data_IF_072711891544
#
_entry.id   IF_072711891544
#
_cell.length_a   1.000
_cell.length_b   1.000
_cell.length_c   1.000
_cell.angle_alpha   90.00
_cell.angle_beta   90.00
_cell.angle_gamma   90.00
#
_symmetry.space_group_name_H-M   'P 1'
#
loop_
_entity.id
_entity.type
_entity.pdbx_description
1 polymer ?
#
# COMPACT_ATOMS: atom_id res chain seq x y z
N UNK A 1 23.73 17.94 22.30
CA UNK A 1 23.27 18.17 20.83
C UNK A 1 23.58 16.89 20.24
N UNK A 2 22.75 15.65 20.78
CA UNK A 2 22.66 14.00 20.44
C UNK A 2 21.88 14.29 18.89
N UNK A 3 22.31 13.97 17.35
CA UNK A 3 21.57 13.93 16.51
C UNK A 3 20.86 12.35 16.00
N UNK A 4 19.44 12.49 15.32
CA UNK A 4 19.04 11.21 15.53
C UNK A 4 19.44 10.10 14.80
N UNK A 5 19.93 9.37 15.24
CA UNK A 5 20.58 7.92 14.67
C UNK A 5 19.88 7.69 13.43
N UNK A 6 20.54 7.87 12.21
CA UNK A 6 20.57 7.34 10.75
C UNK A 6 19.93 5.60 11.13
N UNK A 7 18.99 5.37 10.86
CA UNK A 7 18.85 4.17 10.70
C UNK A 7 18.75 3.59 9.03
N UNK A 8 20.33 3.27 8.72
CA UNK A 8 20.65 2.42 8.00
C UNK A 8 20.17 1.52 7.96
N UNK A 9 18.95 0.92 7.07
CA UNK A 9 19.00 -0.02 6.69
C UNK A 9 20.04 -1.01 6.18
N UNK A 10 20.41 -2.31 6.10
CA UNK A 10 21.89 -2.49 5.71
C UNK A 10 21.17 -3.59 4.62
N UNK A 11 21.75 -3.32 3.58
CA UNK A 11 21.79 -3.64 2.65
C UNK A 11 21.57 -5.34 2.91
N UNK A 12 20.56 -6.24 1.86
CA UNK A 12 20.57 -7.94 2.33
C UNK A 12 21.94 -8.49 1.55
N UNK A 13 22.90 -9.28 2.84
CA UNK A 13 23.55 -10.08 2.08
C UNK A 13 23.55 -10.61 1.13
N UNK A 14 24.71 -10.64 0.08
CA UNK A 14 24.97 -11.87 -1.15
C UNK A 14 24.41 -13.02 -0.27
N UNK A 15 23.20 -14.02 -1.02
CA UNK A 15 23.07 -15.02 -0.41
C UNK A 15 21.26 -14.91 0.37
N UNK A 16 20.88 -13.69 1.12
CA UNK A 16 19.83 -13.63 1.73
C UNK A 16 18.87 -14.06 0.71
N UNK A 17 17.57 -15.03 1.55
CA UNK A 17 16.73 -15.65 0.81
C UNK A 17 15.16 -14.95 1.04
N UNK A 18 14.91 -13.53 1.16
CA UNK A 18 13.87 -13.03 1.40
C UNK A 18 12.70 -12.89 1.42
N UNK A 19 11.58 -13.18 1.99
CA UNK A 19 10.55 -13.86 2.01
C UNK A 19 9.41 -13.01 1.47
N UNK A 20 8.92 -13.21 0.73
CA UNK A 20 7.47 -12.29 -0.90
C UNK A 20 6.28 -12.99 0.43
N UNK A 21 5.47 -11.93 0.52
CA UNK A 21 4.22 -12.29 0.83
C UNK A 21 3.41 -11.66 -0.04
N UNK A 22 2.23 -12.57 -0.19
CA UNK A 22 1.39 -12.67 -1.86
C UNK A 22 -0.13 -12.38 -1.62
N UNK A 23 -0.77 -11.42 -1.18
CA UNK A 23 -1.83 -11.77 -0.51
C UNK A 23 -3.31 -11.28 -2.05
N UNK A 24 -4.43 -11.80 -2.03
CA UNK A 24 -4.88 -12.25 -3.11
C UNK A 24 -6.44 -12.07 -3.36
N UNK A 25 -7.26 -11.43 -4.21
CA UNK A 25 -8.78 -11.88 -3.77
C UNK A 25 -8.80 -12.90 -4.40
N UNK A 26 -9.53 -13.41 -2.94
CA UNK A 26 -9.42 -15.27 -3.05
C UNK A 26 -11.03 -15.22 -1.95
N UNK A 27 -11.90 -15.83 -2.27
CA UNK A 27 -12.97 -16.46 -1.22
C UNK A 27 -12.88 -17.04 -0.18
N UNK A 28 -13.76 -16.78 0.73
CA UNK A 28 -13.84 -17.48 1.74
C UNK A 28 -13.18 -19.31 2.10
N UNK A 29 -12.14 -19.90 2.53
CA UNK A 29 -11.77 -21.06 2.50
C UNK A 29 -10.80 -21.45 1.72
N UNK A 30 -10.50 -20.17 0.75
CA UNK A 30 -8.84 -20.17 -0.19
C UNK A 30 -8.23 -19.81 0.36
N UNK A 31 -7.10 -19.98 -0.50
CA UNK A 31 -5.56 -19.82 0.03
C UNK A 31 -5.73 -18.41 -0.52
N UNK A 32 -5.61 -17.27 0.45
CA UNK A 32 -5.84 -15.79 0.35
C UNK A 32 -4.32 -15.46 0.32
N UNK A 33 -3.42 -15.71 1.31
CA UNK A 33 -2.14 -15.12 1.55
C UNK A 33 -1.18 -16.35 1.12
N UNK A 34 -0.04 -16.35 -0.02
CA UNK A 34 1.01 -16.79 -0.51
C UNK A 34 2.14 -16.41 -0.30
N UNK A 35 3.30 -17.37 0.51
CA UNK A 35 4.64 -17.13 0.57
C UNK A 35 5.36 -17.61 0.25
N UNK A 36 6.47 -16.82 -0.56
CA UNK A 36 7.59 -17.57 -1.38
C UNK A 36 8.48 -16.74 -0.75
N UNK A 37 9.64 -17.75 -0.74
CA UNK A 37 11.39 -18.05 -0.75
C UNK A 37 11.82 -17.18 -2.16
N UNK A 38 12.29 -16.32 -2.12
CA UNK A 38 12.88 -15.43 -2.96
C UNK A 38 14.36 -15.39 -3.33
N UNK A 39 14.88 -15.80 -4.25
CA UNK A 39 16.12 -15.69 -4.86
C UNK A 39 16.77 -14.48 -5.27
N UNK A 40 17.49 -14.07 -4.60
CA UNK A 40 18.28 -12.64 -4.97
C UNK A 40 19.36 -13.14 -6.36
N UNK A 41 19.81 -14.24 -6.49
CA UNK A 41 20.63 -14.35 -7.27
C UNK A 41 19.87 -14.12 -8.79
N UNK A 42 19.25 -15.64 -8.81
CA UNK A 42 18.43 -15.82 -9.77
C UNK A 42 17.00 -14.98 -10.14
N UNK A 43 16.16 -14.53 -9.34
CA UNK A 43 14.92 -13.64 -9.09
C UNK A 43 13.74 -15.12 -9.36
N UNK A 44 14.27 -15.95 -8.70
CA UNK A 44 13.41 -17.19 -8.96
C UNK A 44 12.01 -17.00 -7.65
N UNK A 45 10.76 -17.32 -7.50
CA UNK A 45 10.10 -17.29 -6.49
C UNK A 45 9.62 -19.04 -6.41
N UNK A 46 9.89 -19.69 -5.23
CA UNK A 46 9.53 -20.84 -4.76
C UNK A 46 8.52 -20.51 -3.61
N UNK A 47 6.63 -21.35 -3.62
CA UNK A 47 6.06 -21.30 -3.08
C UNK A 47 6.21 -22.23 -1.78
N UNK A 48 6.40 -21.59 -0.63
CA UNK A 48 6.91 -22.44 0.59
C UNK A 48 5.96 -22.54 1.50
N UNK A 49 4.91 -21.27 1.30
CA UNK A 49 3.31 -21.93 2.20
C UNK A 49 1.99 -20.89 1.32
N UNK A 50 0.94 -21.32 2.19
CA UNK A 50 0.08 -20.34 1.60
C UNK A 50 -1.36 -21.20 3.15
N UNK A 51 -1.92 -19.94 3.32
CA UNK A 51 -3.13 -19.75 4.24
C UNK A 51 -4.47 -19.19 3.66
N UNK A 52 -5.56 -20.10 4.06
CA UNK A 52 -6.91 -19.25 3.64
C UNK A 52 -7.11 -17.53 4.57
N UNK A 53 -7.47 -17.03 3.62
CA UNK A 53 -7.64 -15.40 3.87
C UNK A 53 -8.65 -14.73 3.17
N UNK A 54 -10.08 -14.29 3.31
CA UNK A 54 -10.69 -13.74 2.38
C UNK A 54 -10.13 -12.25 1.91
N UNK A 55 -9.57 -12.23 0.96
CA UNK A 55 -9.52 -10.94 0.27
C UNK A 55 -8.56 -10.49 0.91
N UNK A 56 -7.32 -10.89 0.78
CA UNK A 56 -6.28 -9.79 1.84
C UNK A 56 -5.70 -8.91 1.15
N UNK A 57 -6.39 -8.03 0.19
CA UNK A 57 -6.03 -7.34 -0.84
C UNK A 57 -4.32 -6.36 -0.66
N UNK A 58 -4.32 -5.85 0.55
CA UNK A 58 -3.12 -5.39 1.25
C UNK A 58 -2.79 -5.81 2.14
N UNK A 59 -1.03 -6.03 2.32
CA UNK A 59 -0.41 -7.04 3.80
C UNK A 59 0.57 -5.59 4.00
N UNK A 60 0.81 -5.74 5.80
CA UNK A 60 2.25 -5.25 6.04
C UNK A 60 2.73 -5.88 7.02
N UNK A 61 4.06 -5.74 6.71
CA UNK A 61 5.47 -6.67 7.97
C UNK A 61 5.59 -5.39 9.15
N UNK A 62 5.32 -6.10 10.08
CA UNK A 62 6.17 -5.49 11.49
C UNK A 62 7.79 -4.89 10.96
N UNK A 63 8.47 -4.01 11.65
CA UNK A 63 9.38 -3.80 11.34
C UNK A 63 10.73 -5.00 11.80
N UNK A 64 10.64 -5.47 12.73
CA UNK A 64 10.90 -6.85 13.33
C UNK A 64 11.25 -8.23 12.22
N UNK A 65 9.64 -8.02 11.55
CA UNK A 65 9.77 -9.26 10.74
C UNK A 65 8.53 -10.52 11.00
N UNK A 66 8.24 -9.86 12.64
CA UNK A 66 7.84 -11.49 13.59
C UNK A 66 6.13 -11.18 13.23
N UNK A 67 5.51 -10.22 12.82
CA UNK A 67 3.89 -9.85 12.62
C UNK A 67 3.81 -9.43 11.08
N UNK A 68 2.82 -10.00 10.54
CA UNK A 68 1.86 -9.67 9.23
C UNK A 68 0.45 -9.52 9.75
N UNK A 69 0.46 -8.43 9.31
CA UNK A 69 -1.27 -7.79 9.23
C UNK A 69 -1.89 -7.73 7.38
N UNK A 70 -3.09 -7.95 7.40
CA UNK A 70 -3.71 -8.09 6.31
C UNK A 70 -5.04 -7.51 6.40
N UNK A 71 -5.71 -6.70 5.37
CA UNK A 71 -7.12 -6.15 5.14
C UNK A 71 -7.75 -7.63 4.41
N UNK A 72 -9.29 -7.65 5.61
CA UNK A 72 -9.73 -8.63 4.39
C UNK A 72 -11.48 -7.32 4.14
N UNK A 73 -10.82 -7.29 2.60
CA UNK A 73 -11.77 -6.85 1.76
C UNK A 73 -13.27 -7.08 1.51
N UNK A 74 -13.79 -7.31 2.43
CA UNK A 74 -15.09 -7.48 2.17
C UNK A 74 -15.89 -6.48 2.15
N UNK A 75 -16.84 -6.36 1.07
CA UNK A 75 -18.40 -5.86 1.32
C UNK A 75 -18.92 -5.88 2.33
N UNK A 76 -19.65 -4.77 2.56
CA UNK A 76 -20.86 -4.95 3.50
C UNK A 76 -21.83 -5.90 3.01
N UNK A 77 -22.03 -6.85 3.85
CA UNK A 77 -23.62 -7.94 3.69
C UNK A 77 -24.57 -6.80 3.97
N UNK A 78 -25.93 -6.51 2.87
CA UNK A 78 -27.01 -6.14 3.37
C UNK A 78 -27.41 -6.65 4.51
N UNK A 79 -28.10 -5.73 5.45
CA UNK A 79 -28.67 -6.41 6.80
C UNK A 79 -29.73 -7.22 6.50
N UNK A 80 -29.98 -8.62 7.10
CA UNK A 80 -30.54 -9.36 7.04
C UNK A 80 -31.07 -9.26 8.43
N UNK A 81 -32.16 -9.59 8.71
CA UNK A 81 -32.84 -9.50 9.96
C UNK A 81 -32.22 -10.77 11.08
N UNK A 82 -31.11 -10.18 11.82
CA UNK A 82 -30.66 -11.91 12.84
C UNK A 82 -29.77 -11.96 12.08
N UNK A 83 -28.94 -11.47 10.99
CA UNK A 83 -27.24 -11.85 10.58
C UNK A 83 -26.82 -10.49 11.30
N UNK A 84 -25.67 -10.74 12.35
CA UNK A 84 -24.75 -9.28 12.15
C UNK A 84 -24.29 -9.07 10.71
N UNK A 85 -24.47 -7.70 10.76
CA UNK A 85 -23.90 -7.08 9.10
C UNK A 85 -22.43 -7.99 9.52
N UNK A 86 -21.85 -8.47 8.09
CA UNK A 86 -20.51 -8.07 7.85
C UNK A 86 -19.61 -7.72 7.49
N UNK A 87 -19.00 -7.18 8.35
CA UNK A 87 -17.45 -5.75 8.21
C UNK A 87 -16.74 -6.43 7.38
N UNK A 88 -15.94 -5.09 6.93
CA UNK A 88 -14.38 -5.90 6.74
C UNK A 88 -14.04 -5.75 7.50
N UNK A 89 -13.00 -6.72 7.57
CA UNK A 89 -12.28 -6.94 8.74
C UNK A 89 -10.79 -6.96 8.53
N UNK A 90 -9.45 -7.01 9.52
CA UNK A 90 -8.21 -6.89 9.45
C UNK A 90 -7.67 -7.95 10.38
N UNK A 91 -6.66 -8.70 9.83
CA UNK A 91 -6.64 -9.74 10.21
C UNK A 91 -4.83 -9.95 11.02
N UNK A 92 -4.07 -10.30 11.69
CA UNK A 92 -3.24 -9.93 12.41
C UNK A 92 -2.07 -11.42 12.64
N UNK A 93 -1.03 -11.54 12.12
CA UNK A 93 -0.46 -13.13 12.17
C UNK A 93 1.02 -13.15 12.75
N UNK A 94 0.92 -14.08 13.44
CA UNK A 94 2.56 -14.77 13.42
C UNK A 94 3.29 -15.26 12.59
N UNK A 95 4.35 -14.75 12.68
CA UNK A 95 5.09 -14.76 10.93
C UNK A 95 6.92 -15.37 11.47
N UNK A 96 6.77 -16.72 10.72
CA UNK A 96 8.14 -17.58 11.11
C UNK A 96 9.08 -17.45 10.13
N UNK A 97 9.82 -16.60 9.84
CA UNK A 97 10.64 -16.13 8.92
C UNK A 97 11.55 -17.22 8.33
N UNK A 98 11.70 -18.42 9.04
CA UNK A 98 13.03 -19.71 8.73
C UNK A 98 11.79 -20.64 8.07
N UNK A 99 10.70 -20.95 8.43
CA UNK A 99 10.11 -21.78 7.73
C UNK A 99 8.70 -21.34 7.15
N UNK A 100 8.51 -19.65 7.02
CA UNK A 100 7.78 -18.93 5.91
C UNK A 100 6.45 -19.46 6.35
N UNK A 101 5.99 -19.89 8.04
CA UNK A 101 4.86 -19.83 7.82
C UNK A 101 4.34 -18.76 8.61
N UNK A 102 2.53 -18.50 8.70
CA UNK A 102 1.75 -17.71 9.07
C UNK A 102 0.70 -18.32 10.16
N UNK A 103 0.78 -18.14 11.03
CA UNK A 103 -0.21 -18.21 12.15
C UNK A 103 -0.99 -17.39 12.20
N UNK A 104 -2.66 -17.27 12.26
CA UNK A 104 -3.66 -16.28 12.90
C UNK A 104 -3.48 -16.67 14.32
N UNK A 105 -2.89 -14.84 14.67
CA UNK A 105 -3.11 -14.18 15.49
C UNK A 105 -4.67 -13.87 16.79
N UNK A 106 -5.19 -13.42 15.63
CA UNK A 106 -6.13 -12.30 15.56
C UNK A 106 -6.86 -11.67 14.70
N UNK A 107 -8.08 -11.33 14.75
CA UNK A 107 -8.85 -10.98 13.91
C UNK A 107 -10.29 -10.42 14.10
N UNK A 108 -10.44 -8.82 13.56
CA UNK A 108 -10.80 -7.95 13.90
C UNK A 108 -11.89 -6.75 13.46
N UNK A 109 -12.65 -6.14 13.63
CA UNK A 109 -13.58 -5.72 12.67
C UNK A 109 -12.53 -4.56 12.46
N UNK A 110 -12.73 -3.88 10.68
CA UNK A 110 -12.06 -2.75 10.41
C UNK A 110 -12.64 -1.56 10.62
N UNK A 111 -13.70 -1.79 11.34
CA UNK A 111 -15.36 -0.25 11.58
C UNK A 111 -15.64 0.20 10.19
N UNK A 112 -15.06 -0.70 9.15
CA UNK A 112 -16.27 -0.05 7.84
C UNK A 112 -15.87 -1.20 6.37
N UNK A 113 -16.28 -0.42 5.43
CA UNK A 113 -16.34 -1.85 4.74
C UNK A 113 -15.77 -1.65 3.41
N UNK A 114 -15.12 -2.94 2.90
CA UNK A 114 -14.17 -3.08 1.85
C UNK A 114 -12.60 -2.17 2.46
N UNK A 115 -11.88 -2.58 3.58
CA UNK A 115 -10.66 -1.99 3.68
C UNK A 115 -9.77 -2.46 2.86
N UNK A 116 -8.76 -1.55 2.43
CA UNK A 116 -8.04 -1.66 1.44
C UNK A 116 -6.67 -1.43 1.31
N UNK A 117 -6.28 -0.96 2.28
CA UNK A 117 -4.98 -0.09 2.49
C UNK A 117 -4.20 -0.21 3.97
N UNK A 118 -3.49 -0.72 4.70
CA UNK A 118 -3.07 -0.62 6.28
C UNK A 118 -1.78 0.64 5.92
N UNK A 119 -1.06 0.66 7.40
CA UNK A 119 -0.23 1.24 7.47
C UNK A 119 0.04 1.20 9.17
N UNK A 120 1.41 0.79 9.47
CA UNK A 120 1.71 0.67 10.12
C UNK A 120 2.54 2.36 11.13
N UNK A 121 2.47 2.30 12.14
CA UNK A 121 2.82 3.90 13.04
C UNK A 121 4.44 3.51 13.04
N UNK A 122 5.18 4.25 12.63
CA UNK A 122 6.33 4.55 13.34
C UNK A 122 7.24 3.74 14.46
N UNK A 123 6.89 3.68 15.20
CA UNK A 123 6.77 2.96 16.90
C UNK A 123 6.44 1.87 16.71
N UNK A 124 5.33 1.60 15.37
CA UNK A 124 5.11 -0.20 15.00
C UNK A 124 3.50 -0.38 16.55
N UNK A 125 3.45 0.65 17.06
CA UNK A 125 1.84 0.30 17.96
C UNK A 125 0.77 0.55 17.83
N UNK A 126 0.67 1.01 16.42
CA UNK A 126 -0.28 0.99 15.85
C UNK A 126 -1.09 0.88 14.71
N UNK A 127 -1.78 0.44 14.20
CA UNK A 127 -2.54 -0.23 12.95
C UNK A 127 -3.29 1.15 12.28
N UNK A 128 -2.98 1.91 11.45
CA UNK A 128 -4.07 2.35 10.54
C UNK A 128 -4.52 2.05 9.16
N UNK A 129 -5.95 1.73 9.13
CA UNK A 129 -6.64 1.33 7.68
C UNK A 129 -7.31 2.07 6.91
N UNK A 130 -7.78 1.99 5.87
CA UNK A 130 -8.68 2.71 5.00
C UNK A 130 -9.67 1.63 4.80
N UNK A 131 -10.78 2.39 4.92
CA UNK A 131 -12.25 1.73 4.35
C UNK A 131 -12.94 2.12 3.29
N UNK A 132 -12.46 1.54 1.74
CA UNK A 132 -13.19 2.28 0.62
C UNK A 132 -14.58 2.34 0.61
N UNK A 133 -15.37 1.72 1.54
CA UNK A 133 -16.63 2.39 1.44
C UNK A 133 -17.40 1.72 2.55
N UNK A 134 -18.58 2.34 2.85
CA UNK A 134 -19.17 2.09 4.37
C UNK A 134 -20.87 1.82 4.41
N UNK A 135 -21.69 0.48 4.00
CA UNK A 135 -22.95 0.32 3.37
C UNK A 135 -24.09 1.07 3.98
N UNK A 136 -23.72 1.75 5.07
CA UNK A 136 -24.88 2.17 6.26
C UNK A 136 -24.95 3.63 5.32
N UNK A 137 -24.05 4.22 5.09
CA UNK A 137 -23.29 5.59 4.86
C UNK A 137 -22.71 5.57 4.18
N UNK A 138 -23.07 6.34 2.62
CA UNK A 138 -22.09 6.28 1.53
C UNK A 138 -20.72 7.33 1.70
N UNK A 139 -19.40 6.52 1.35
CA UNK A 139 -18.62 7.02 2.33
C UNK A 139 -17.13 6.31 2.91
N UNK A 140 -16.37 6.72 2.66
CA UNK A 140 -14.78 5.73 3.71
C UNK A 140 -14.71 6.26 4.70
N UNK A 141 -14.49 5.51 5.79
CA UNK A 141 -13.63 5.81 6.69
C UNK A 141 -12.08 5.67 6.92
N UNK A 142 -11.75 5.73 8.10
CA UNK A 142 -10.21 5.95 8.24
C UNK A 142 -10.51 5.32 9.88
N UNK A 143 -9.72 4.10 10.13
CA UNK A 143 -9.39 3.49 11.82
C UNK A 143 -8.11 3.44 11.80
N UNK A 144 -7.80 3.73 13.22
CA UNK A 144 -6.89 3.07 13.90
C UNK A 144 -6.79 2.52 14.93
N UNK A 145 -6.35 1.09 15.31
CA UNK A 145 -5.89 0.33 15.80
C UNK A 145 -5.16 -0.05 17.01
N UNK A 146 -4.70 0.19 18.30
CA UNK A 146 -3.52 -0.23 18.62
C UNK A 146 -3.14 -1.25 18.60
N UNK A 147 -1.99 -1.96 18.95
CA UNK A 147 -0.97 -3.26 18.77
C UNK A 147 -0.33 -3.45 19.78
N UNK A 148 -0.57 -5.03 20.85
CA UNK A 148 -0.01 -5.24 21.81
C UNK A 148 1.12 -5.79 21.36
N UNK A 149 2.28 -5.72 22.45
CA UNK A 149 3.11 -6.39 22.28
C UNK A 149 3.75 -7.84 21.40
N UNK A 150 2.38 -8.52 21.59
CA UNK A 150 2.21 -10.22 20.93
C UNK A 150 1.71 -9.88 19.68
N UNK A 151 1.54 -8.83 19.19
CA UNK A 151 0.90 -8.55 17.81
C UNK A 151 -0.44 -8.39 17.36
N UNK A 152 -1.30 -8.69 18.72
CA UNK A 152 -2.62 -8.55 18.64
C UNK A 152 -3.05 -7.47 18.51
N UNK A 153 -4.09 -7.21 18.17
CA UNK A 153 -5.02 -6.21 18.32
C UNK A 153 -5.39 -5.68 19.51
N UNK A 154 -5.07 -4.12 20.14
CA UNK A 154 -5.33 -4.20 21.68
C UNK A 154 -6.81 -2.93 21.59
N UNK A 155 -7.46 -3.09 22.81
CA UNK A 155 -8.95 -2.63 22.76
C UNK A 155 -8.96 -1.19 22.08
N UNK A 156 -10.02 -0.20 21.70
CA UNK A 156 -10.25 0.70 21.56
C UNK A 156 -9.59 0.97 20.01
N UNK A 157 -10.62 1.33 19.42
CA UNK A 157 -10.30 1.46 17.96
C UNK A 157 -10.41 3.54 17.83
N UNK A 158 -9.91 4.27 16.99
CA UNK A 158 -10.09 5.66 16.55
C UNK A 158 -10.73 5.14 15.53
N UNK A 159 -12.49 5.99 14.94
CA UNK A 159 -12.34 5.73 13.58
C UNK A 159 -13.44 7.18 13.08
N UNK A 160 -12.90 7.61 12.28
CA UNK A 160 -13.41 8.68 11.52
C UNK A 160 -14.28 8.65 10.08
N UNK A 161 -15.50 8.47 9.66
CA UNK A 161 -15.77 9.07 8.56
C UNK A 161 -15.57 10.05 7.48
N UNK A 162 -15.50 9.26 6.66
CA UNK A 162 -15.21 10.82 5.51
C UNK A 162 -16.38 11.15 4.69
N UNK A 163 -16.62 12.30 4.41
CA UNK A 163 -18.08 12.78 3.70
C UNK A 163 -17.60 13.86 2.34
N UNK A 164 -18.18 13.30 1.04
CA UNK A 164 -18.09 14.44 -0.06
C UNK A 164 -18.35 13.75 -1.38
N UNK A 165 -17.95 14.17 -2.50
CA UNK A 165 -18.02 13.41 -3.73
C UNK A 165 -17.30 14.13 -4.75
N UNK A 166 -16.88 13.66 -5.71
CA UNK A 166 -16.22 14.60 -6.82
C UNK A 166 -17.15 14.20 -8.10
N UNK A 167 -16.50 14.64 -9.83
CA UNK A 167 -17.15 14.95 -11.11
C UNK A 167 -17.16 13.52 -11.62
N UNK A 168 -16.51 12.85 -11.16
CA UNK A 168 -16.69 11.69 -11.79
C UNK A 168 -17.28 10.24 -11.43
N UNK A 169 -18.74 10.45 -12.08
CA UNK A 169 -19.41 9.37 -12.11
C UNK A 169 -19.55 8.04 -12.03
N UNK A 170 -20.22 7.35 -11.02
CA UNK A 170 -19.52 6.07 -10.51
C UNK A 170 -18.52 5.53 -9.61
N UNK A 171 -18.16 6.84 -9.80
CA UNK A 171 -16.49 6.23 -9.02
C UNK A 171 -16.00 7.28 -7.83
N UNK A 172 -17.17 8.63 -7.85
CA UNK A 172 -16.50 9.42 -7.06
C UNK A 172 -18.06 10.08 -6.51
N UNK A 173 -19.10 9.17 -6.70
CA UNK A 173 -20.64 9.64 -6.08
C UNK A 173 -20.30 9.99 -4.12
N UNK A 174 -19.50 9.17 -3.99
CA UNK A 174 -19.60 9.76 -2.45
C UNK A 174 -17.96 9.66 -1.91
N UNK A 175 -17.46 9.97 -0.45
CA UNK A 175 -15.97 9.98 -0.29
C UNK A 175 -15.51 8.50 -0.33
N UNK A 176 -14.04 7.83 -0.73
CA UNK A 176 -13.72 6.61 -0.87
C UNK A 176 -12.67 7.15 0.01
N UNK A 177 -12.44 6.75 1.28
CA UNK A 177 -10.67 6.37 1.74
C UNK A 177 -9.93 5.00 1.09
N UNK A 178 -9.21 5.72 0.31
CA UNK A 178 -8.17 4.38 -0.50
C UNK A 178 -6.70 4.42 0.08
N UNK A 179 -6.51 5.14 0.75
CA UNK A 179 -4.92 4.47 1.60
C UNK A 179 -4.83 5.65 2.87
N UNK A 180 -4.43 5.47 3.46
CA UNK A 180 -3.68 6.20 4.64
C UNK A 180 -2.32 5.48 5.40
N UNK A 181 -1.44 6.92 5.68
CA UNK A 181 -0.23 6.43 5.84
C UNK A 181 0.53 7.77 7.32
N UNK A 182 1.31 6.91 7.92
CA UNK A 182 1.66 7.80 8.82
C UNK A 182 2.84 8.58 8.03
N UNK A 183 3.14 9.81 8.84
CA UNK A 183 4.00 10.46 8.07
C UNK A 183 5.32 10.37 8.93
N UNK A 184 6.40 10.17 8.19
CA UNK A 184 7.87 9.98 9.06
C UNK A 184 8.15 9.67 10.24
N UNK A 185 7.92 11.43 10.72
CA UNK A 185 7.62 12.14 11.93
C UNK A 185 6.81 11.40 13.12
N UNK A 186 5.85 10.31 12.52
CA UNK A 186 4.78 9.84 13.39
C UNK A 186 3.32 10.60 14.48
N UNK A 187 3.91 12.07 13.94
CA UNK A 187 2.66 12.93 14.33
C UNK A 187 1.80 13.19 13.59
N UNK A 188 1.60 12.97 12.60
CA UNK A 188 0.65 12.80 11.53
C UNK A 188 0.00 11.89 10.76
N UNK A 189 -1.06 11.62 10.71
CA UNK A 189 -1.61 10.36 9.68
C UNK A 189 -2.40 11.16 8.33
N UNK A 190 -2.19 10.89 7.29
CA UNK A 190 -2.84 11.51 5.82
C UNK A 190 -3.53 9.69 5.75
N UNK A 191 -4.93 10.44 5.11
CA UNK A 191 -5.39 9.23 4.74
C UNK A 191 -5.71 10.54 3.13
N UNK A 192 -5.57 9.38 1.91
CA UNK A 192 -6.73 9.65 0.59
C UNK A 192 -7.92 9.04 0.42
N UNK A 193 -8.74 10.37 -0.04
CA UNK A 193 -10.31 9.97 -0.54
C UNK A 193 -10.48 10.24 -1.79
N UNK A 194 -10.14 9.60 -2.61
CA UNK A 194 -10.36 8.85 -3.90
C UNK A 194 -11.76 9.39 -4.65
N UNK A 195 -12.77 9.71 -3.76
CA UNK A 195 -13.97 9.60 -3.97
C UNK A 195 -14.17 10.94 -3.76
N UNK A 196 -13.67 11.87 -3.03
CA UNK A 196 -14.00 13.37 -2.55
C UNK A 196 -12.67 14.42 -3.60
N UNK A 197 -11.53 13.32 -4.54
CA UNK A 197 -10.81 14.44 -4.62
C UNK A 197 -9.48 15.33 -3.34
N UNK A 198 -9.63 14.43 -2.22
CA UNK A 198 -9.14 15.02 -0.80
C UNK A 198 -7.92 14.21 -0.29
N UNK A 199 -6.55 14.89 -0.02
CA UNK A 199 -5.82 14.66 1.06
C UNK A 199 -6.37 15.30 2.23
N UNK A 200 -6.45 13.99 3.17
CA UNK A 200 -6.79 14.55 4.60
C UNK A 200 -5.41 14.09 5.22
N UNK A 201 -5.49 15.28 6.42
CA UNK A 201 -4.56 14.98 7.48
C UNK A 201 -5.14 15.48 8.49
N UNK A 202 -4.83 14.70 9.76
CA UNK A 202 -4.86 14.85 11.19
C UNK A 202 -3.40 15.06 12.04
N UNK A 203 -3.46 15.54 12.97
CA UNK A 203 -2.44 14.97 14.25
C UNK A 203 -3.11 13.99 15.03
N UNK A 204 -2.05 12.85 14.99
CA UNK A 204 -1.96 11.61 15.80
C UNK A 204 -1.54 11.91 17.13
N UNK A 205 -2.10 11.30 17.77
CA UNK A 205 -2.08 11.41 19.56
C UNK A 205 -2.18 9.68 19.89
N UNK A 206 -1.19 9.11 19.60
CA UNK A 206 -1.30 7.41 20.37
C UNK A 206 -0.23 7.60 21.28
N UNK A 207 -0.09 8.09 22.43
CA UNK A 207 1.07 8.01 23.46
C UNK A 207 1.09 7.03 24.59
N UNK A 208 -0.53 6.74 24.83
CA UNK A 208 -1.13 5.91 25.90
C UNK A 208 -0.84 4.78 25.68
N UNK A 209 -0.88 3.41 25.81
CA UNK A 209 -0.33 2.18 25.58
C UNK A 209 -2.57 1.69 25.75
N UNK A 210 -2.92 2.50 27.77
CA UNK A 210 -4.30 2.22 27.78
C UNK A 210 -5.56 2.99 27.11
N UNK A 211 -5.30 4.31 26.24
CA UNK A 211 -6.10 4.77 25.31
C UNK A 211 -6.08 4.65 24.12
N UNK A 212 -7.53 4.68 23.98
CA UNK A 212 -7.71 5.07 22.13
C UNK A 212 -6.88 6.03 21.39
N UNK A 213 -6.20 6.04 20.35
CA UNK A 213 -5.49 6.85 19.82
C UNK A 213 -6.61 7.65 19.29
N UNK A 214 -6.03 9.08 19.48
CA UNK A 214 -7.10 10.14 18.17
C UNK A 214 -6.68 10.68 17.33
N UNK A 215 -7.62 11.28 16.46
CA UNK A 215 -7.47 11.80 15.10
C UNK A 215 -8.14 13.10 15.66
N UNK A 216 -6.97 14.01 15.53
CA UNK A 216 -7.61 15.58 16.09
C UNK A 216 -7.07 16.61 15.01
N UNK A 217 -7.37 17.64 15.05
CA UNK A 217 -6.99 18.95 14.35
C UNK A 217 -7.04 18.13 12.65
N UNK A 218 -8.35 17.78 12.25
CA UNK A 218 -8.27 18.02 10.49
C UNK A 218 -8.11 18.90 9.68
N UNK A 219 -7.09 18.88 9.04
CA UNK A 219 -7.44 19.47 7.34
C UNK A 219 -6.68 18.88 6.51
N UNK A 220 -7.44 19.37 5.29
CA UNK A 220 -7.37 18.68 4.20
C UNK A 220 -6.75 19.69 2.75
N UNK A 221 -6.64 19.04 2.02
CA UNK A 221 -5.87 19.48 0.55
C UNK A 221 -6.72 19.30 -0.44
N UNK A 222 -7.29 20.02 -1.10
CA UNK A 222 -8.06 19.70 -2.27
C UNK A 222 -7.07 19.15 -3.57
N UNK A 223 -7.26 17.92 -3.91
CA UNK A 223 -5.98 18.26 -4.97
C UNK A 223 -7.63 18.31 -6.93
N UNK A 224 -6.89 18.17 -7.60
CA UNK A 224 -7.71 18.61 -8.94
C UNK A 224 -8.59 17.77 -9.12
N UNK A 225 -9.95 18.40 -9.27
CA UNK A 225 -10.90 17.36 -9.75
C UNK A 225 -10.82 15.99 -10.70
N UNK A 226 -11.41 15.21 -10.21
CA UNK A 226 -11.42 13.90 -11.04
C UNK A 226 -10.00 13.42 -11.09
N UNK A 227 -8.80 13.78 -10.47
CA UNK A 227 -8.18 12.45 -9.97
C UNK A 227 -8.03 11.59 -9.61
N UNK A 228 -8.61 10.99 -8.28
CA UNK A 228 -8.60 10.59 -7.52
C UNK A 228 -7.40 10.01 -6.81
N UNK A 229 -7.20 10.60 -5.97
CA UNK A 229 -6.09 10.34 -5.32
C UNK A 229 -5.99 8.88 -4.33
N UNK A 230 -4.84 8.23 -4.87
CA UNK A 230 -4.67 6.69 -4.55
C UNK A 230 -4.09 6.17 -3.18
N UNK A 231 -2.78 6.19 -3.72
CA UNK A 231 -1.93 6.09 -3.27
C UNK A 231 -0.41 7.27 -2.38
N UNK A 232 -0.20 7.21 -1.61
CA UNK A 232 0.89 8.29 -1.36
C UNK A 232 2.17 7.48 -0.46
N UNK A 233 3.22 8.09 -0.69
CA UNK A 233 4.50 7.76 -0.58
C UNK A 233 5.32 9.25 0.44
N UNK A 234 6.30 9.19 1.28
CA UNK A 234 7.37 10.43 1.58
C UNK A 234 8.46 9.46 0.83
N UNK A 235 9.03 10.71 0.27
CA UNK A 235 10.29 10.40 -0.09
C UNK A 235 11.29 10.27 1.07
N UNK A 236 12.31 10.41 0.70
CA UNK A 236 13.72 10.56 2.23
C UNK A 236 13.47 11.88 2.65
N UNK A 237 13.76 11.40 4.16
CA UNK A 237 13.66 12.71 5.02
C UNK A 237 12.46 12.87 5.17
N UNK A 238 11.16 12.34 4.40
CA UNK A 238 9.94 13.53 4.83
C UNK A 238 9.65 14.20 4.54
N UNK A 239 10.78 15.37 3.11
CA UNK A 239 10.63 16.70 2.75
C UNK A 239 9.63 16.48 1.79
N UNK A 240 9.18 15.65 0.84
CA UNK A 240 8.38 15.02 -0.31
C UNK A 240 7.28 14.22 0.01
N UNK A 241 6.15 14.47 -0.36
CA UNK A 241 5.21 13.27 -0.75
C UNK A 241 4.42 13.42 -2.12
N UNK A 242 4.54 11.59 -2.25
CA UNK A 242 4.12 11.72 -3.91
C UNK A 242 2.96 10.50 -3.57
N UNK A 243 2.22 11.62 -4.63
CA UNK A 243 0.75 11.19 -4.76
C UNK A 243 0.27 10.26 -6.07
N UNK A 244 -0.21 9.16 -5.98
CA UNK A 244 -0.49 8.37 -6.71
C UNK A 244 -2.08 8.56 -7.18
N UNK A 245 -2.51 9.23 -8.66
CA UNK A 245 -3.85 9.63 -8.84
C UNK A 245 -4.90 8.43 -9.62
N UNK A 246 -5.63 7.43 -9.26
CA UNK A 246 -6.28 6.50 -10.11
C UNK A 246 -6.78 6.92 -11.02
N UNK A 247 -7.97 8.05 -10.54
CA UNK A 247 -8.44 8.23 -11.94
C UNK A 247 -7.64 8.80 -13.55
N UNK A 248 -7.01 9.61 -13.08
CA UNK A 248 -6.18 10.24 -14.83
C UNK A 248 -4.76 9.93 -14.68
N UNK A 249 -4.18 8.64 -13.92
CA UNK A 249 -3.03 8.29 -14.27
C UNK A 249 -1.98 9.14 -14.16
N UNK A 250 -1.93 10.14 -13.12
CA UNK A 250 -1.15 11.06 -12.57
C UNK A 250 -0.52 11.02 -11.12
N UNK A 251 1.00 11.30 -11.48
CA UNK A 251 1.42 11.70 -9.71
C UNK A 251 1.66 13.09 -10.10
N UNK A 252 1.37 13.27 -8.70
CA UNK A 252 1.65 14.49 -7.85
C UNK A 252 2.62 14.76 -6.94
N UNK A 253 3.95 16.00 -7.00
CA UNK A 253 4.94 15.79 -5.73
C UNK A 253 4.28 16.90 -5.40
N UNK A 254 4.13 16.47 -3.54
CA UNK A 254 4.58 18.07 -3.02
C UNK A 254 5.51 18.05 -2.50
N UNK A 255 5.72 19.30 -1.72
CA UNK A 255 6.40 19.84 -0.43
C UNK A 255 5.85 19.79 0.88
N UNK A 256 6.74 18.86 1.61
CA UNK A 256 5.90 18.37 3.02
C UNK A 256 6.91 18.95 3.88
N UNK A 257 6.07 19.93 4.72
CA UNK A 257 6.42 20.35 6.24
C UNK A 257 5.31 20.30 7.19
N UNK A 258 5.81 19.70 8.48
CA UNK A 258 5.11 19.88 9.62
C UNK A 258 2.89 19.55 9.32
N UNK A 259 3.32 18.33 8.62
CA UNK A 259 2.11 17.78 7.96
C UNK A 259 1.25 18.63 7.16
N UNK A 260 2.00 20.23 6.20
CA UNK A 260 1.34 20.74 5.44
C UNK A 260 2.20 20.01 3.96
N UNK A 261 1.30 20.07 2.74
CA UNK A 261 1.03 20.04 1.58
C UNK A 261 1.42 20.88 0.66
N UNK A 262 2.40 21.49 0.28
CA UNK A 262 2.00 22.39 -1.32
C UNK A 262 2.40 21.32 -2.53
N UNK A 263 1.86 21.41 -3.55
CA UNK A 263 2.48 21.36 -4.94
C UNK A 263 3.25 21.43 -5.75
N UNK A 264 4.13 20.93 -5.74
CA UNK A 264 5.04 20.90 -6.36
C UNK A 264 5.46 20.79 -7.89
N UNK A 265 5.24 19.60 -8.53
CA UNK A 265 5.04 18.77 -9.66
C UNK A 265 3.34 18.24 -9.92
N UNK A 266 3.31 17.69 -11.41
CA UNK A 266 2.50 17.33 -11.91
C UNK A 266 2.75 16.20 -13.05
N UNK A 267 2.98 15.12 -12.85
CA UNK A 267 3.03 14.06 -13.81
C UNK A 267 2.54 13.02 -14.62
N UNK A 268 1.94 13.25 -15.61
CA UNK A 268 1.13 12.86 -16.24
C UNK A 268 1.48 11.36 -16.33
N UNK A 269 1.20 10.16 -16.48
CA UNK A 269 1.59 8.23 -16.34
C UNK A 269 1.72 8.10 -17.67
N UNK A 270 0.99 8.60 -18.76
CA UNK A 270 0.16 8.47 -20.08
C UNK A 270 1.35 9.50 -21.26
N UNK A 271 1.63 8.98 -22.29
CA UNK A 271 2.15 9.62 -23.51
C UNK A 271 0.97 10.61 -23.68
N UNK A 272 1.58 11.95 -24.65
CA UNK A 272 1.06 12.95 -25.02
C UNK A 272 -0.26 11.90 -26.33
N UNK A 273 -1.28 12.25 -26.16
CA UNK A 273 -2.01 11.36 -27.20
C UNK A 273 -3.00 9.89 -26.63
N UNK A 274 -2.68 9.68 -25.77
CA UNK A 274 -3.09 8.36 -25.01
C UNK A 274 -4.73 8.31 -25.47
N UNK A 275 -4.75 7.63 -26.09
CA UNK A 275 -6.54 7.24 -25.85
C UNK A 275 -7.24 5.89 -25.05
N UNK A 276 -6.45 5.15 -24.89
CA UNK A 276 -6.80 4.42 -23.76
C UNK A 276 -7.07 4.50 -22.25
N UNK A 277 -7.99 3.82 -21.90
CA UNK A 277 -8.53 3.20 -20.52
C UNK A 277 -7.00 3.46 -19.43
N UNK A 278 -7.52 4.18 -18.42
CA UNK A 278 -6.05 4.60 -17.35
C UNK A 278 -6.85 4.53 -16.20
N UNK A 279 -5.89 3.50 -15.52
CA UNK A 279 -5.88 3.68 -13.77
C UNK A 279 -4.94 3.94 -13.25
N UNK A 280 -3.73 4.45 -12.23
CA UNK A 280 -2.93 4.76 -11.17
C UNK A 280 -2.87 3.74 -10.68
N UNK A 281 -2.40 2.82 -10.04
CA UNK A 281 -2.22 1.94 -8.94
C UNK A 281 -1.21 1.84 -7.65
N UNK A 282 -0.32 1.29 -8.12
CA UNK A 282 0.72 0.97 -6.46
C UNK A 282 2.05 1.96 -7.24
N UNK A 283 2.86 2.42 -6.26
CA UNK A 283 3.76 3.50 -6.07
C UNK A 283 4.70 3.03 -4.91
N UNK A 284 5.96 2.73 -5.18
CA UNK A 284 6.96 2.29 -4.69
C UNK A 284 8.50 3.11 -5.01
N UNK A 285 8.73 3.24 -4.34
CA UNK A 285 10.28 3.60 -3.60
C UNK A 285 11.40 2.41 -4.14
N UNK A 286 12.75 2.67 -5.17
CA UNK A 286 13.37 1.79 -4.90
C UNK A 286 14.18 1.70 -3.27
N UNK A 287 14.94 0.73 -2.83
CA UNK A 287 15.75 0.72 -1.37
C UNK A 287 16.77 1.89 -1.57
N UNK A 288 17.07 2.25 -2.76
CA UNK A 288 18.52 3.45 -2.30
C UNK A 288 17.41 4.48 -2.47
N UNK A 289 16.67 4.81 -2.71
CA UNK A 289 15.49 5.78 -2.97
C UNK A 289 15.66 6.88 -4.19
N UNK A 290 16.55 6.33 -5.49
CA UNK A 290 16.84 6.73 -6.20
C UNK A 290 16.01 6.80 -7.31
N UNK A 291 15.13 6.21 -7.08
CA UNK A 291 13.56 5.82 -7.86
C UNK A 291 12.26 5.56 -7.70
N UNK A 292 11.77 6.41 -8.31
CA UNK A 292 9.87 5.78 -8.03
C UNK A 292 9.52 5.04 -9.28
N UNK A 293 9.11 3.83 -8.53
CA UNK A 293 8.15 3.17 -9.85
C UNK A 293 6.79 3.13 -9.50
N UNK A 294 6.27 3.40 -10.58
CA UNK A 294 4.64 3.30 -10.54
C UNK A 294 3.73 2.29 -11.45
N UNK A 295 3.03 1.55 -11.21
CA UNK A 295 1.84 0.72 -12.30
C UNK A 295 0.36 1.64 -12.39
N UNK A 296 0.68 1.82 -14.03
CA UNK A 296 -0.44 1.97 -14.81
C UNK A 296 -1.74 0.81 -15.11
N UNK A 297 -2.68 0.75 -15.13
CA UNK A 297 -3.39 -0.57 -15.18
C UNK A 297 -4.46 0.06 -16.89
N UNK A 298 -5.56 -0.89 -16.66
CA UNK A 298 -6.23 0.17 -17.86
C UNK A 298 -5.44 -0.99 -19.53
N UNK A 299 -5.58 -0.22 -20.56
CA UNK A 299 -5.36 -0.25 -21.93
C UNK A 299 -3.60 -0.28 -21.76
N UNK A 300 -3.39 0.61 -20.91
CA UNK A 300 -1.55 0.39 -20.58
C UNK A 300 -0.79 -0.02 -20.37
N UNK A 301 -1.57 -0.86 -19.08
CA UNK A 301 -0.80 -2.17 -18.21
C UNK A 301 0.68 -2.21 -18.56
N UNK A 302 1.48 -1.17 -18.09
CA UNK A 302 2.70 -1.26 -17.20
C UNK A 302 3.50 -0.36 -16.53
N UNK A 303 4.61 -0.69 -15.94
CA UNK A 303 5.48 0.15 -14.84
C UNK A 303 6.20 1.20 -15.53
N UNK A 304 6.26 2.53 -14.76
CA UNK A 304 6.99 3.34 -15.00
C UNK A 304 8.23 3.71 -14.18
N UNK A 305 9.19 4.26 -14.77
CA UNK A 305 10.29 3.92 -13.41
C UNK A 305 10.84 5.48 -14.01
N UNK A 306 10.91 6.71 -12.53
CA UNK A 306 10.72 7.94 -12.44
C UNK A 306 12.28 8.02 -11.81
N UNK A 307 13.23 8.68 -12.18
CA UNK A 307 14.17 9.30 -11.49
C UNK A 307 14.37 10.21 -10.09
N UNK A 308 14.26 10.63 -9.28
CA UNK A 308 13.95 11.29 -8.14
C UNK A 308 14.84 12.75 -7.64
N UNK A 309 15.03 13.55 -8.15
CA UNK A 309 15.92 14.49 -8.51
C UNK A 309 16.31 14.72 -6.03
N UNK A 310 17.67 14.21 -5.99
CA UNK A 310 17.60 14.43 -4.05
C UNK A 310 17.12 15.75 -3.69
N UNK A 311 17.52 17.11 -4.51
CA UNK A 311 17.10 18.23 -3.97
C UNK A 311 15.86 18.67 -3.92
N UNK A 312 15.07 18.66 -5.40
CA UNK A 312 14.14 18.88 -5.57
C UNK A 312 12.41 18.61 -5.16
N UNK A 313 13.59 17.09 -5.09
CA UNK A 313 11.76 15.74 -5.34
C UNK A 313 11.16 15.65 -6.31
N UNK A 314 11.96 16.41 -7.41
CA UNK A 314 11.17 16.12 -8.33
C UNK A 314 10.92 15.38 -9.11
N UNK A 315 10.57 14.49 -10.28
CA UNK A 315 10.06 12.94 -11.28
C UNK A 315 10.88 13.89 -12.59
N UNK A 316 11.84 12.99 -13.11
CA UNK A 316 11.92 12.84 -14.28
C UNK A 316 11.79 11.63 -15.50
N UNK A 317 11.22 11.48 -16.03
CA UNK A 317 10.86 9.79 -16.15
C UNK A 317 12.25 8.78 -16.93
N UNK A 318 12.78 8.17 -16.44
CA UNK A 318 13.68 7.26 -16.80
C UNK A 318 13.82 6.06 -17.92
N UNK A 319 11.94 5.42 -17.89
CA UNK A 319 11.52 4.56 -18.70
C UNK A 319 10.20 3.74 -18.17
N UNK A 320 9.97 3.11 -19.16
CA UNK A 320 8.77 2.54 -19.22
C UNK A 320 8.53 0.94 -19.37
N UNK A 321 8.15 0.01 -18.98
CA UNK A 321 8.29 -1.46 -18.86
C UNK A 321 6.50 -1.86 -19.53
N UNK A 322 6.57 -2.55 -20.11
CA UNK A 322 5.35 -3.48 -20.13
C UNK A 322 5.14 -4.52 -19.01
N UNK A 323 4.26 -4.49 -18.35
CA UNK A 323 3.76 -5.30 -17.20
C UNK A 323 4.06 -7.03 -17.11
N UNK A 324 3.76 -7.50 -18.86
CA UNK A 324 3.63 -8.63 -19.60
C UNK A 324 2.22 -9.00 -19.14
N UNK A 325 1.19 -8.68 -18.47
CA UNK A 325 0.24 -9.16 -18.21
C UNK A 325 -0.75 -8.13 -18.17
N UNK A 326 -2.33 -8.02 -17.36
CA UNK A 326 -3.06 -7.09 -17.13
C UNK A 326 -3.46 -6.83 -16.04
N UNK A 327 -3.73 -5.75 -16.02
CA UNK A 327 -3.74 -4.94 -14.63
C UNK A 327 -3.01 -5.24 -13.39
N UNK A 328 -1.67 -4.56 -13.47
CA UNK A 328 -0.54 -4.50 -12.68
C UNK A 328 -1.14 -3.62 -11.48
N UNK A 329 -1.67 -4.63 -10.66
CA UNK A 329 -2.43 -3.80 -9.19
C UNK A 329 -1.66 -3.05 -8.38
N UNK A 330 -0.27 -4.54 -7.93
CA UNK A 330 0.46 -4.04 -6.97
C UNK A 330 2.00 -4.60 -7.64
N UNK A 331 2.93 -4.23 -6.63
CA UNK A 331 4.28 -4.66 -7.43
C UNK A 331 5.11 -4.76 -5.76
N UNK A 332 6.49 -5.23 -5.75
CA UNK A 332 7.17 -4.99 -4.53
C UNK A 332 8.66 -5.07 -5.96
N UNK A 333 9.31 -4.32 -5.00
CA UNK A 333 11.15 -4.30 -4.88
C UNK A 333 11.32 -5.20 -4.25
N UNK A 334 12.16 -5.75 -3.81
CA UNK A 334 13.66 -6.69 -3.65
C UNK A 334 14.24 -5.61 -2.42
N UNK A 335 14.16 -6.16 -1.03
CA UNK A 335 15.34 -5.54 -0.21
C UNK A 335 16.39 -5.18 -0.72
N UNK A 336 17.19 -5.85 -1.83
CA UNK A 336 18.71 -5.49 -2.42
C UNK A 336 18.42 -4.56 -3.73
N UNK A 337 16.98 -4.74 -4.21
CA UNK A 337 17.14 -3.26 -4.58
C UNK A 337 17.48 -4.23 -6.46
N UNK A 338 17.32 -5.69 -6.65
CA UNK A 338 18.40 -5.80 -8.16
C UNK A 338 16.68 -6.13 -8.22
N UNK A 339 15.97 -6.45 -8.25
CA UNK A 339 14.33 -6.99 -8.84
C UNK A 339 13.46 -6.24 -8.56
N UNK A 340 12.29 -6.59 -9.74
CA UNK A 340 10.72 -5.72 -9.54
C UNK A 340 9.87 -7.59 -9.47
N UNK A 341 8.88 -7.39 -9.10
CA UNK A 341 8.21 -8.41 -9.08
C UNK A 341 6.48 -8.01 -9.07
N UNK A 342 6.19 -8.00 -10.29
CA UNK A 342 4.30 -6.96 -10.53
C UNK A 342 3.28 -8.57 -10.23
N UNK A 343 2.33 -8.28 -10.01
CA UNK A 343 0.96 -8.60 -9.26
C UNK A 343 0.20 -8.37 -10.60
N UNK A 344 -0.17 -9.36 -11.39
CA UNK A 344 -1.06 -9.05 -12.52
C UNK A 344 -2.48 -9.28 -12.01
N UNK A 345 -3.20 -8.82 -11.77
CA UNK A 345 -4.50 -9.25 -11.56
C UNK A 345 -5.22 -10.10 -12.42
N UNK A 346 -5.48 -9.24 -13.31
CA UNK A 346 -6.37 -9.40 -14.73
C UNK A 346 -5.75 -10.55 -15.37
N UNK A 347 -4.72 -11.15 -14.88
CA UNK A 347 -3.80 -12.49 -15.95
C UNK A 347 -3.50 -13.42 -14.87
N UNK A 348 -3.64 -13.19 -13.83
CA UNK A 348 -3.98 -14.70 -12.58
C UNK A 348 -1.75 -14.63 -12.30
N UNK A 349 -1.12 -14.03 -12.51
CA UNK A 349 0.35 -13.99 -12.56
C UNK A 349 0.75 -13.15 -11.68
N UNK A 350 2.58 -13.82 -11.50
CA UNK A 350 3.67 -12.76 -10.90
C UNK A 350 4.30 -13.10 -12.21
N UNK A 351 4.86 -11.66 -12.43
CA UNK A 351 5.85 -11.52 -13.49
C UNK A 351 7.58 -10.41 -12.42
N UNK A 352 8.44 -11.18 -13.09
CA UNK A 352 9.84 -10.53 -12.33
C UNK A 352 10.34 -10.19 -13.26
N UNK A 353 10.77 -8.96 -12.70
CA UNK A 353 11.97 -8.16 -13.88
C UNK A 353 13.22 -8.03 -12.95
N UNK A 354 14.49 -7.94 -13.41
CA UNK A 354 15.60 -7.46 -13.17
C UNK A 354 16.01 -5.77 -13.12
N UNK A 355 16.22 -5.62 -12.28
CA UNK A 355 16.45 -4.04 -12.37
C UNK A 355 17.88 -3.90 -12.15
N UNK A 356 18.23 -2.71 -12.99
CA UNK A 356 19.36 -2.06 -13.62
C UNK A 356 19.12 -1.25 -11.97
N UNK A 357 20.27 -1.07 -11.14
CA UNK A 357 20.37 -0.58 -10.12
C UNK A 357 20.66 1.06 -10.50
N UNK A 358 21.97 1.19 -11.37
CA UNK A 358 22.53 2.35 -11.89
C UNK A 358 20.96 3.80 -12.86
N UNK A 359 20.28 3.11 -13.84
CA UNK A 359 19.69 3.63 -14.71
C UNK A 359 17.69 3.48 -14.24
N UNK A 360 17.35 2.44 -13.24
CA UNK A 360 16.47 1.77 -12.98
C UNK A 360 15.52 0.87 -13.81
N UNK A 361 16.03 0.92 -14.68
CA UNK A 361 15.23 0.30 -15.98
C UNK A 361 14.84 -0.84 -15.92
N UNK A 362 14.14 -1.78 -15.92
CA UNK A 362 13.78 -3.18 -16.01
C UNK A 362 13.45 -3.86 -17.15
N UNK A 363 14.41 -5.11 -17.18
CA UNK A 363 14.79 -6.15 -18.19
C UNK A 363 13.49 -7.18 -17.48
N UNK A 364 12.33 -7.75 -18.69
CA UNK A 364 11.62 -8.60 -18.26
C UNK A 364 12.94 -10.00 -18.26
N UNK A 365 12.25 -10.95 -17.06
CA UNK A 365 12.99 -12.49 -16.84
C UNK A 365 12.38 -13.62 -17.51
N UNK A 366 12.64 -14.22 -17.86
CA UNK A 366 11.95 -15.29 -18.18
C UNK A 366 10.86 -15.99 -17.25
N UNK A 367 9.73 -16.29 -17.22
CA UNK A 367 9.05 -17.13 -16.38
C UNK A 367 7.51 -16.18 -15.70
N UNK A 368 6.82 -16.94 -15.29
CA UNK A 368 5.35 -16.54 -15.12
C UNK A 368 5.03 -17.47 -13.49
N UNK A 369 4.71 -17.07 -12.63
CA UNK A 369 4.21 -18.11 -11.35
C UNK A 369 2.68 -17.45 -11.57
N UNK A 370 1.80 -18.46 -11.53
CA UNK A 370 0.58 -18.61 -11.85
C UNK A 370 -0.29 -18.35 -9.95
N UNK A 371 -1.39 -17.52 -9.93
CA UNK A 371 -1.37 -17.11 -8.14
C UNK A 371 -2.73 -16.41 -9.24
N UNK A 372 -4.10 -17.06 -8.20
CA UNK A 372 -5.79 -16.11 -8.47
C UNK A 372 -5.54 -14.54 -8.32
N UNK A 373 -5.65 -13.84 -8.85
CA UNK A 373 -5.83 -12.50 -8.33
C UNK A 373 -5.06 -11.55 -7.68
N UNK A 374 -3.18 -11.49 -7.57
CA UNK A 374 -2.65 -11.15 -6.35
C UNK A 374 -2.84 -9.72 -6.58
N UNK A 375 -3.06 -9.02 -5.42
CA UNK A 375 -3.74 -7.68 -5.01
C UNK A 375 -2.29 -7.30 -3.71
N UNK A 376 -1.91 -7.57 -2.92
CA UNK A 376 -1.02 -7.43 -1.75
C UNK A 376 0.24 -7.56 -1.92
N UNK A 377 1.24 -7.37 -1.45
CA UNK A 377 2.98 -7.52 -1.13
C UNK A 377 3.63 -7.27 -0.06
N UNK A 378 4.32 -8.21 0.46
CA UNK A 378 4.83 -7.77 1.57
C UNK A 378 6.52 -8.63 1.53
N UNK A 379 7.40 -7.58 1.48
CA UNK A 379 8.49 -8.60 1.61
C UNK A 379 9.21 -8.54 3.10
N UNK A 380 9.42 -9.41 3.62
CA UNK A 380 10.03 -9.55 4.60
C UNK A 380 11.55 -9.98 5.11
N UNK A 381 12.26 -9.56 5.45
CA UNK A 381 13.78 -10.07 5.74
C UNK A 381 13.90 -10.84 7.00
N UNK A 382 14.60 -12.01 6.86
CA UNK A 382 15.23 -12.61 7.91
C UNK A 382 15.98 -11.24 8.74
N UNK A 383 15.78 -11.00 9.86
CA UNK A 383 16.74 -9.93 10.33
C UNK A 383 18.25 -10.34 10.53
#
# INVERSE_FOLDING_TARGET
>A
MTGPAESRRRAAKPGARPMLLVGSYAEGGDDGIHVYRFDTASGALERVFAIPAANPSYLVASRDGRHVYAVNELPGGGASPGIATVTGMVSAYAFDATSGTLTLLDRVSSHGQDPCHLSLSPDGRHLALANYSVAADPGGSVTVLPIAADGRFGAGAASVRLKGSGPVSGRQDSAHAHSVVFAPDGRHLFALDLGADRILRWRFQGEAPDKPAQLVDPVWLQVRPGSGPRHLRFGPEGRFAYVMNELDASIDVYRHHDGLLSLAQHVPMTEPGFGGGVAGSALHFSPDRRFLYASNRGDADQILVYAVDPASGMLKEAGRQSCLGRTPREFAIDPGGGWLIVGNQGSDALRVFRRDQESGRLDPEPGKVTIGRPAGFAFVSSG
#
